data_IF_918512870439
#
_entry.id   IF_918512870439
#
_cell.length_a   1.000
_cell.length_b   1.000
_cell.length_c   1.000
_cell.angle_alpha   90.00
_cell.angle_beta   90.00
_cell.angle_gamma   90.00
#
_symmetry.space_group_name_H-M   'P 1'
#
loop_
_entity.id
_entity.type
_entity.pdbx_description
1 polymer ?
#
# COMPACT_ATOMS: atom_id res chain seq x y z
N UNK A 1 12.56 8.01 31.99
CA UNK A 1 12.06 7.44 31.48
C UNK A 1 11.14 6.83 32.83
N UNK A 2 10.41 6.73 32.76
CA UNK A 2 9.35 5.90 34.16
C UNK A 2 7.69 5.37 33.83
N UNK A 3 6.92 5.89 34.76
CA UNK A 3 5.98 4.43 34.93
C UNK A 3 4.83 5.01 33.48
N UNK A 4 4.81 4.39 32.54
CA UNK A 4 3.92 4.39 31.13
C UNK A 4 2.91 3.36 31.09
N UNK A 5 1.88 3.81 30.09
CA UNK A 5 1.16 2.69 29.12
C UNK A 5 1.00 3.45 27.73
N UNK A 6 1.21 3.16 26.95
CA UNK A 6 1.42 3.35 25.55
C UNK A 6 0.49 2.50 24.42
N UNK A 7 -0.12 2.72 23.28
CA UNK A 7 -1.38 2.16 22.44
C UNK A 7 -0.05 2.67 20.62
N UNK A 8 -0.32 1.72 20.12
CA UNK A 8 0.13 1.88 18.82
C UNK A 8 -0.63 1.11 17.71
N UNK A 9 -0.50 1.74 16.30
CA UNK A 9 -1.36 0.93 15.58
C UNK A 9 -0.70 1.26 14.10
N UNK A 10 -0.21 1.00 13.00
CA UNK A 10 0.45 1.28 11.92
C UNK A 10 -0.80 1.58 10.99
N UNK A 11 -0.68 2.39 10.16
CA UNK A 11 -1.38 2.83 9.20
C UNK A 11 -0.79 3.14 7.48
N UNK A 12 -0.99 3.57 6.21
CA UNK A 12 -0.46 3.95 5.21
C UNK A 12 -0.82 4.94 4.01
N UNK A 13 0.08 5.47 3.61
CA UNK A 13 -0.35 6.51 2.60
C UNK A 13 -0.09 5.85 0.85
N UNK A 14 -0.04 6.51 0.37
CA UNK A 14 -0.12 6.03 -1.46
C UNK A 14 1.50 5.94 -1.58
N UNK A 15 2.39 6.44 -0.96
CA UNK A 15 3.79 6.73 -0.80
C UNK A 15 4.37 5.36 -0.40
N UNK A 16 3.70 4.76 0.68
CA UNK A 16 3.83 3.52 1.17
C UNK A 16 3.90 1.86 0.41
N UNK A 17 3.47 1.98 -0.90
CA UNK A 17 2.93 1.57 -2.00
C UNK A 17 4.05 0.70 -2.73
N UNK A 18 4.80 1.76 -3.14
CA UNK A 18 6.18 1.37 -3.44
C UNK A 18 7.14 0.55 -2.46
N UNK A 19 7.17 0.75 -1.18
CA UNK A 19 8.00 0.55 0.36
C UNK A 19 7.42 -0.92 0.20
N UNK A 20 6.05 -1.24 0.32
CA UNK A 20 5.52 -2.15 0.30
C UNK A 20 5.72 -3.90 -1.04
N UNK A 21 5.90 -2.77 -2.16
CA UNK A 21 5.83 -4.20 -2.89
C UNK A 21 7.84 -4.46 -3.11
N UNK A 22 8.36 -3.79 -2.28
CA UNK A 22 9.83 -4.13 -2.30
C UNK A 22 10.45 -4.26 -0.93
N UNK A 23 9.24 -4.15 0.11
CA UNK A 23 9.86 -5.19 1.41
C UNK A 23 10.29 -6.39 1.26
N UNK A 24 11.42 -6.25 2.19
CA UNK A 24 11.88 -7.88 2.57
C UNK A 24 11.24 -8.45 3.57
N UNK A 25 10.69 -9.49 3.50
CA UNK A 25 10.52 -9.95 4.17
C UNK A 25 11.09 -11.64 4.78
N UNK A 26 10.59 -11.51 6.09
CA UNK A 26 11.02 -12.83 7.13
C UNK A 26 10.54 -13.90 6.40
N UNK A 27 11.71 -14.67 6.11
CA UNK A 27 11.73 -16.47 5.62
C UNK A 27 11.62 -17.44 6.86
N UNK A 28 12.19 -16.69 7.82
CA UNK A 28 12.48 -17.87 8.90
C UNK A 28 11.00 -18.14 9.46
N UNK A 29 10.08 -17.17 9.56
CA UNK A 29 8.91 -17.62 10.47
C UNK A 29 7.34 -17.90 9.62
N UNK A 30 6.75 -18.45 9.73
CA UNK A 30 5.66 -18.47 8.84
C UNK A 30 4.39 -17.66 9.40
N UNK A 31 4.12 -17.31 10.81
CA UNK A 31 3.35 -16.22 11.43
C UNK A 31 4.20 -14.59 11.36
N UNK A 32 4.97 -14.28 10.61
CA UNK A 32 4.92 -12.94 9.73
C UNK A 32 3.98 -12.37 9.35
N UNK A 33 3.50 -11.32 9.74
CA UNK A 33 3.02 -10.55 8.71
C UNK A 33 3.30 -10.34 7.37
N UNK A 34 2.18 -10.46 6.50
CA UNK A 34 2.38 -10.40 5.06
C UNK A 34 0.83 -9.80 4.29
N UNK A 35 1.64 -8.46 4.20
CA UNK A 35 0.19 -7.98 3.10
C UNK A 35 0.32 -8.13 1.51
N UNK A 36 -0.68 -8.38 1.12
CA UNK A 36 -1.09 -8.68 -0.43
C UNK A 36 -0.91 -7.56 -1.18
N UNK A 37 0.36 -6.84 -1.66
CA UNK A 37 0.12 -5.98 -2.35
C UNK A 37 -0.80 -5.57 -3.54
N UNK A 38 -1.17 -6.86 -4.13
CA UNK A 38 -1.84 -6.45 -6.04
C UNK A 38 -3.17 -5.60 -5.70
N UNK A 39 -3.68 -5.66 -4.69
CA UNK A 39 -4.85 -4.98 -4.35
C UNK A 39 -5.16 -4.00 -4.77
N UNK A 40 -3.62 -3.12 -3.90
CA UNK A 40 -3.05 -1.78 -3.87
C UNK A 40 -2.38 -1.21 -5.26
N UNK A 41 -1.70 -2.22 -5.66
CA UNK A 41 -1.13 -1.55 -7.19
C UNK A 41 -2.52 -1.97 -8.50
N UNK A 42 -3.20 -2.70 -8.19
CA UNK A 42 -3.99 -2.59 -9.15
C UNK A 42 -4.71 -1.33 -8.87
N UNK A 43 -5.71 -1.11 -7.80
CA UNK A 43 -6.31 0.07 -8.04
C UNK A 43 -5.77 1.30 -7.83
N UNK A 44 -4.33 1.29 -7.14
CA UNK A 44 -4.33 2.71 -6.59
C UNK A 44 -2.33 3.10 -7.88
N UNK A 45 -2.14 1.91 -8.51
CA UNK A 45 -1.12 1.94 -9.85
C UNK A 45 -1.55 1.65 -10.52
N UNK A 46 -2.79 1.57 -11.66
CA UNK A 46 -3.62 0.59 -12.77
C UNK A 46 -2.28 0.27 -13.51
N UNK A 47 -1.49 1.63 -14.11
CA UNK A 47 -0.27 1.85 -14.94
C UNK A 47 0.47 1.32 -14.84
N UNK A 48 0.89 0.72 -13.58
CA UNK A 48 1.77 0.14 -13.42
C UNK A 48 1.75 -1.46 -13.26
N UNK A 49 0.34 -1.88 -13.12
CA UNK A 49 0.24 -2.83 -12.32
C UNK A 49 0.44 -4.53 -13.86
N UNK A 50 0.21 -4.13 -14.41
CA UNK A 50 0.80 -5.63 -15.79
C UNK A 50 2.54 -4.99 -15.37
N UNK A 51 3.01 -4.52 -15.46
CA UNK A 51 4.71 -4.36 -15.20
C UNK A 51 5.40 -4.68 -14.26
N UNK A 52 4.04 -4.31 -13.04
CA UNK A 52 5.03 -4.79 -11.55
C UNK A 52 5.01 -6.45 -11.63
N UNK A 53 3.24 -6.89 -11.92
CA UNK A 53 3.11 -8.33 -11.83
C UNK A 53 4.33 -9.38 -12.85
N UNK A 54 4.65 -8.74 -14.07
CA UNK A 54 6.33 -9.01 -14.87
C UNK A 54 7.36 -9.06 -13.57
N UNK A 55 7.28 -8.28 -12.62
CA UNK A 55 8.41 -7.85 -12.27
C UNK A 55 9.35 -6.80 -12.88
N UNK A 56 8.71 -6.01 -13.62
CA UNK A 56 9.13 -5.36 -14.32
C UNK A 56 9.25 -3.48 -14.14
N UNK A 57 8.04 -3.78 -12.88
CA UNK A 57 8.66 -2.40 -12.12
C UNK A 57 9.51 -1.96 -11.49
N UNK A 58 10.70 -1.46 -11.72
CA UNK A 58 11.92 -0.57 -11.62
C UNK A 58 12.16 0.15 -10.09
N UNK A 59 10.66 0.41 -9.64
CA UNK A 59 11.28 1.71 -9.40
C UNK A 59 12.29 2.14 -8.56
N UNK A 60 12.55 3.13 -8.41
CA UNK A 60 13.96 3.25 -7.22
C UNK A 60 13.05 4.30 -6.34
N UNK A 61 13.25 4.10 -4.64
CA UNK A 61 12.74 4.63 -3.76
C UNK A 61 13.87 5.98 -3.30
N UNK A 62 12.89 6.86 -3.91
CA UNK A 62 13.91 8.75 -3.40
C UNK A 62 13.35 8.51 -1.56
N UNK A 63 13.90 8.54 -0.67
CA UNK A 63 13.26 8.55 0.63
C UNK A 63 13.27 9.61 1.52
N UNK A 64 13.98 11.18 0.54
CA UNK A 64 13.82 12.13 1.00
C UNK A 64 12.36 12.79 0.47
N UNK A 65 11.93 12.24 -0.59
CA UNK A 65 10.77 12.79 -0.81
C UNK A 65 9.61 12.31 0.04
N UNK A 66 8.62 13.88 0.06
CA UNK A 66 7.26 13.30 1.23
C UNK A 66 6.45 13.40 0.72
N UNK A 67 5.63 12.95 1.31
CA UNK A 67 4.32 12.23 1.46
C UNK A 67 3.35 13.03 0.49
N UNK A 68 3.00 12.95 -0.46
CA UNK A 68 2.10 14.15 -1.04
C UNK A 68 0.51 13.76 0.11
N UNK A 69 0.14 14.94 0.14
CA UNK A 69 -1.01 14.78 1.10
C UNK A 69 -2.69 14.70 0.50
N UNK A 70 -2.51 14.76 -0.63
CA UNK A 70 -3.58 14.83 -1.90
C UNK A 70 -3.01 14.14 -3.00
N UNK A 71 -4.07 12.87 -3.73
CA UNK A 71 -3.55 12.21 -5.04
C UNK A 71 -4.96 12.47 -5.66
N UNK A 72 -5.41 12.20 -7.13
CA UNK A 72 -6.58 12.19 -8.25
C UNK A 72 -7.03 10.36 -7.66
N UNK A 73 -5.54 10.30 -7.87
CA UNK A 73 -5.75 8.39 -7.42
C UNK A 73 -6.68 7.93 -6.42
N UNK A 74 -6.55 8.60 -5.10
CA UNK A 74 -7.03 8.46 -3.77
C UNK A 74 -7.99 9.34 -4.16
N UNK A 75 -8.63 10.42 -4.62
CA UNK A 75 -9.58 10.95 -4.45
C UNK A 75 -10.85 10.29 -5.18
N UNK A 76 -10.11 9.46 -6.73
CA UNK A 76 -10.67 8.28 -7.11
C UNK A 76 -11.73 7.09 -7.01
N UNK A 77 -10.27 6.65 -5.80
CA UNK A 77 -10.81 5.08 -5.30
C UNK A 77 -11.78 5.49 -4.28
N UNK A 78 -11.62 6.80 -3.35
CA UNK A 78 -12.56 7.66 -2.42
C UNK A 78 -14.03 7.51 -2.92
N UNK A 79 -14.36 8.28 -4.26
CA UNK A 79 -15.49 8.56 -4.93
C UNK A 79 -15.87 7.22 -4.96
N UNK A 80 -15.16 5.95 -5.40
CA UNK A 80 -15.85 4.79 -6.23
C UNK A 80 -15.97 3.84 -5.18
N UNK A 81 -15.47 4.40 -4.02
CA UNK A 81 -15.67 2.98 -2.59
C UNK A 81 -17.17 2.48 -2.36
N UNK A 82 -17.56 3.18 -2.44
CA UNK A 82 -18.93 2.95 -2.39
C UNK A 82 -19.98 1.83 -3.09
N UNK A 83 -19.91 2.32 -4.51
CA UNK A 83 -20.11 1.29 -5.83
C UNK A 83 -19.13 0.10 -5.77
N UNK A 84 -17.85 0.14 -5.44
CA UNK A 84 -17.37 -1.01 -5.28
C UNK A 84 -17.57 -1.66 -4.15
N UNK A 85 -18.32 -1.45 -3.06
CA UNK A 85 -18.72 -2.16 -2.07
C UNK A 85 -19.77 -2.60 -2.07
N UNK A 86 -20.81 -1.57 -2.64
CA UNK A 86 -21.88 -2.45 -3.39
C UNK A 86 -21.86 -3.65 -4.42
N UNK A 87 -20.92 -3.61 -5.35
CA UNK A 87 -20.85 -4.83 -6.37
C UNK A 87 -20.74 -6.07 -5.67
N UNK A 88 -19.89 -5.87 -4.59
CA UNK A 88 -18.90 -6.89 -3.67
C UNK A 88 -19.80 -7.60 -2.86
N UNK A 89 -21.09 -7.05 -2.63
CA UNK A 89 -22.25 -7.32 -1.82
C UNK A 89 -23.44 -8.04 -2.39
N UNK A 90 -23.07 -8.27 -3.58
CA UNK A 90 -24.21 -8.70 -4.17
C UNK A 90 -23.63 -10.46 -4.82
#
# INVERSE_FOLDING_TARGET
HGFNCAESTNFATLRWIDYGKVATQCTCRKDMVKISMDVFVRILQPERYELWKQGKDLTVLDHTRPTALSSPELSTWSASRASLKAKLLR
#
